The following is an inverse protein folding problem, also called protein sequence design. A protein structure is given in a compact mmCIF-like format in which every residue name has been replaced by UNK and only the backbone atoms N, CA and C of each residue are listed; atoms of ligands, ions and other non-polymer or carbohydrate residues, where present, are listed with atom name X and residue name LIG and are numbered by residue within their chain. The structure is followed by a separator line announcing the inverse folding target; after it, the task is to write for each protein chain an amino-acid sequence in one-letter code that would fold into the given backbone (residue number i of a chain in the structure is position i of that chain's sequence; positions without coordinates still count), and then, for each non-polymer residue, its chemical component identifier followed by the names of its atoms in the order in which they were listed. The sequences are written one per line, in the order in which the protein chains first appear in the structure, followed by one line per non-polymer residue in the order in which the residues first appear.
data_IF_437905763411
#
_entry.id   IF_437905763411
#
_cell.length_a   1.000
_cell.length_b   1.000
_cell.length_c   1.000
_cell.angle_alpha   90.00
_cell.angle_beta   90.00
_cell.angle_gamma   90.00
#
_symmetry.space_group_name_H-M   'P 1'
#
loop_
_entity.id
_entity.type
_entity.pdbx_description
1 polymer ?
#
# COMPACT_ATOMS: atom_id res chain seq x y z
N UNK A 1 8.27 -18.59 17.58
CA UNK A 1 6.90 -18.78 16.36
C UNK A 1 5.49 -17.83 16.83
N UNK A 2 5.48 -17.52 18.30
CA UNK A 2 3.90 -16.85 18.49
C UNK A 2 4.34 -15.61 17.65
N UNK A 3 5.66 -14.90 18.14
CA UNK A 3 5.70 -13.66 17.69
C UNK A 3 5.49 -12.87 16.28
N UNK A 4 5.61 -14.21 15.31
CA UNK A 4 5.18 -14.18 14.05
C UNK A 4 4.10 -13.99 13.52
N UNK A 5 3.22 -15.16 14.37
CA UNK A 5 2.08 -15.29 14.03
C UNK A 5 0.97 -14.16 14.43
N UNK A 6 1.58 -13.57 15.96
CA UNK A 6 0.85 -12.15 16.60
C UNK A 6 0.75 -10.81 15.53
N UNK A 7 2.41 -10.67 15.18
CA UNK A 7 2.38 -9.08 14.03
C UNK A 7 1.53 -9.66 12.28
N UNK A 8 1.31 -11.08 12.44
CA UNK A 8 1.08 -11.07 10.93
C UNK A 8 -0.46 -10.94 11.17
N UNK A 9 -1.14 -11.55 12.27
CA UNK A 9 -2.71 -11.34 12.53
C UNK A 9 -2.85 -9.60 12.43
N UNK A 10 -2.27 -9.07 13.46
CA UNK A 10 -2.25 -7.72 13.70
C UNK A 10 -2.32 -6.80 13.07
N UNK A 11 -1.50 -6.97 12.09
CA UNK A 11 -1.02 -6.22 10.88
C UNK A 11 -1.83 -6.66 10.04
N UNK A 12 -2.71 -7.66 9.51
CA UNK A 12 -3.81 -8.25 8.79
C UNK A 12 -5.06 -7.03 9.31
N UNK A 13 -5.53 -6.93 10.63
CA UNK A 13 -6.32 -6.62 11.02
C UNK A 13 -6.41 -5.20 10.89
N UNK A 14 -5.25 -4.60 11.34
CA UNK A 14 -4.57 -3.04 11.22
C UNK A 14 -5.32 -3.05 9.43
N UNK A 15 -4.56 -3.50 8.32
CA UNK A 15 -4.73 -3.60 7.14
C UNK A 15 -6.19 -3.37 6.76
N UNK A 16 -7.17 -4.26 7.40
CA UNK A 16 -8.36 -4.46 7.30
C UNK A 16 -9.64 -3.32 7.40
N UNK A 17 -9.13 -2.09 8.89
CA UNK A 17 -9.75 -1.02 8.53
C UNK A 17 -9.69 -0.36 7.18
N UNK A 18 -11.16 -0.21 6.26
CA UNK A 18 -11.43 0.66 5.35
C UNK A 18 -11.53 2.33 5.69
N UNK A 19 -10.50 2.90 5.72
CA UNK A 19 -11.12 4.08 5.10
C UNK A 19 -11.95 4.75 4.49
N UNK A 20 -11.61 4.38 4.11
CA UNK A 20 -12.76 4.65 2.63
C UNK A 20 -13.67 4.53 2.88
N UNK A 21 -14.17 3.70 2.85
CA UNK A 21 -15.92 3.03 3.32
C UNK A 21 -16.39 3.88 4.88
N UNK A 22 -15.24 4.23 5.38
CA UNK A 22 -15.62 4.83 7.15
C UNK A 22 -16.09 5.75 6.85
N UNK A 23 -15.10 6.71 6.10
CA UNK A 23 -15.06 8.25 5.40
C UNK A 23 -16.37 8.46 4.77
N UNK A 24 -16.93 7.52 3.79
CA UNK A 24 -17.44 7.64 2.69
C UNK A 24 -19.12 7.68 3.31
N UNK A 25 -18.95 6.59 4.21
CA UNK A 25 -20.34 6.85 5.09
C UNK A 25 -20.81 7.65 6.09
N UNK A 26 -19.46 8.60 6.21
CA UNK A 26 -19.82 9.48 7.61
C UNK A 26 -19.92 10.95 6.52
N UNK A 27 -19.17 10.65 5.46
CA UNK A 27 -19.52 12.54 4.68
C UNK A 27 -20.47 12.49 3.57
N UNK A 28 -21.28 11.27 2.95
CA UNK A 28 -22.03 10.93 1.91
C UNK A 28 -23.09 9.97 2.43
N UNK A 29 -22.86 9.38 3.28
CA UNK A 29 -23.89 8.64 4.00
C UNK A 29 -24.09 7.63 3.21
N UNK A 30 -23.24 6.88 2.28
CA UNK A 30 -23.08 5.51 0.98
C UNK A 30 -21.56 5.42 1.34
N UNK A 31 -21.66 3.50 1.27
CA UNK A 31 -20.47 3.37 0.27
C UNK A 31 -19.71 3.38 -0.82
N UNK A 32 -18.27 4.03 -0.52
CA UNK A 32 -17.63 4.12 -1.75
C UNK A 32 -17.88 3.21 -3.14
N UNK A 33 -17.58 1.97 -2.28
CA UNK A 33 -17.52 0.72 -3.58
C UNK A 33 -18.99 0.68 -4.13
N UNK A 34 -20.19 1.00 -3.69
CA UNK A 34 -21.02 1.41 -4.41
C UNK A 34 -21.13 2.49 -5.64
N UNK A 35 -20.37 3.43 -5.61
CA UNK A 35 -20.23 4.92 -6.54
C UNK A 35 -18.78 4.53 -7.58
N UNK A 36 -18.82 5.17 -8.74
CA UNK A 36 -17.45 5.16 -9.27
C UNK A 36 -17.05 4.34 -9.63
N UNK A 37 -15.86 4.01 -9.52
CA UNK A 37 -14.63 2.72 -9.73
C UNK A 37 -15.43 1.03 -9.27
N UNK A 38 -15.69 1.63 -8.10
CA UNK A 38 -16.17 0.15 -7.40
C UNK A 38 -14.86 0.02 -6.19
N UNK A 39 -13.93 0.59 -5.99
CA UNK A 39 -13.03 0.37 -5.49
C UNK A 39 -12.74 1.06 -3.87
N UNK A 40 -12.37 0.78 -2.86
CA UNK A 40 -12.47 1.25 -1.53
C UNK A 40 -10.73 1.36 -1.57
N UNK A 41 -10.47 3.24 -2.30
CA UNK A 41 -9.55 3.65 -2.02
C UNK A 41 -9.50 5.10 -2.90
N UNK A 42 -8.71 5.62 -2.03
CA UNK A 42 -8.79 7.73 -2.09
C UNK A 42 -9.33 7.81 -3.75
N UNK A 43 -8.76 7.19 -4.60
CA UNK A 43 -8.74 7.75 -5.96
C UNK A 43 -10.62 7.47 -6.13
N UNK A 44 -11.18 7.33 -5.77
CA UNK A 44 -12.55 6.62 -6.17
C UNK A 44 -13.33 7.44 -5.12
N UNK A 45 -12.93 7.68 -3.80
CA UNK A 45 -12.78 9.07 -2.95
C UNK A 45 -12.73 9.87 -3.57
N UNK A 46 -12.24 10.43 -4.05
CA UNK A 46 -11.62 11.78 -5.00
C UNK A 46 -13.00 12.11 -6.29
N UNK A 47 -13.76 10.96 -7.17
CA UNK A 47 -14.47 10.86 -7.74
C UNK A 47 -16.01 11.23 -7.37
N UNK A 48 -15.92 10.00 -5.92
CA UNK A 48 -17.47 10.14 -5.85
C UNK A 48 -17.72 11.30 -4.21
N UNK A 49 -16.71 11.30 -3.55
CA UNK A 49 -17.13 12.38 -2.14
C UNK A 49 -16.38 13.68 -2.50
N UNK A 50 -15.30 13.75 -3.20
CA UNK A 50 -14.67 14.90 -2.89
C UNK A 50 -13.33 15.14 -2.50
N UNK A 51 -12.18 15.96 -2.97
CA UNK A 51 -11.33 16.35 -2.51
C UNK A 51 -10.49 15.63 -1.52
N UNK A 52 -11.48 16.72 -0.01
CA UNK A 52 -11.09 16.35 1.43
C UNK A 52 -11.67 14.78 1.90
N UNK A 53 -12.19 13.77 1.07
CA UNK A 53 -12.46 12.74 1.65
C UNK A 53 -11.40 12.09 1.25
N UNK A 54 -11.04 12.04 -0.10
CA UNK A 54 -9.48 11.75 -0.78
C UNK A 54 -8.50 11.49 -0.03
N UNK A 55 -8.49 13.11 0.45
CA UNK A 55 -6.61 13.50 1.40
C UNK A 55 -6.88 12.43 2.51
N UNK A 56 -7.96 12.28 3.14
CA UNK A 56 -8.19 11.72 4.59
C UNK A 56 -7.78 10.34 4.20
N UNK A 57 -8.71 9.63 3.02
CA UNK A 57 -8.58 7.72 2.69
C UNK A 57 -6.75 7.90 2.67
N UNK A 58 -6.46 8.66 1.84
CA UNK A 58 -4.95 8.36 1.23
C UNK A 58 -4.08 8.44 2.84
N UNK A 59 -4.41 9.45 3.65
CA UNK A 59 -3.55 9.83 5.02
C UNK A 59 -3.57 8.22 6.15
N UNK A 60 -5.25 8.11 6.12
CA UNK A 60 -5.17 7.10 6.87
C UNK A 60 -4.69 5.59 6.38
N UNK A 61 -4.84 4.77 4.90
CA UNK A 61 -4.34 4.02 4.56
C UNK A 61 -3.03 3.95 4.26
N UNK A 62 -2.16 5.16 4.32
CA UNK A 62 -0.92 5.22 4.87
C UNK A 62 -0.23 4.85 6.09
N UNK A 63 -1.31 5.74 6.42
CA UNK A 63 -0.75 5.56 7.99
C UNK A 63 -1.19 4.20 8.71
N UNK A 64 -2.08 3.54 8.14
CA UNK A 64 -1.94 2.12 8.80
C UNK A 64 -0.84 1.18 8.38
N UNK A 65 0.00 1.82 7.08
CA UNK A 65 0.99 0.63 7.35
C UNK A 65 2.30 0.79 7.79
N UNK A 66 2.39 2.30 8.63
CA UNK A 66 3.39 3.22 9.04
C UNK A 66 3.10 2.16 10.81
N UNK A 67 1.54 2.00 10.98
CA UNK A 67 1.65 1.57 12.16
C UNK A 67 1.54 0.46 12.28
N UNK A 68 0.98 -0.34 11.42
CA UNK A 68 1.33 -2.13 11.24
C UNK A 68 3.58 -2.69 11.64
N UNK A 69 3.96 -1.55 10.95
CA UNK A 69 5.85 -1.45 10.78
C UNK A 69 5.92 -1.03 12.36
N UNK A 70 5.77 -0.60 12.78
CA UNK A 70 6.11 0.51 14.06
C UNK A 70 5.45 -1.34 15.19
N UNK A 71 4.50 -1.74 15.12
CA UNK A 71 3.99 -2.21 15.82
C UNK A 71 4.98 -3.92 15.91
N UNK A 72 5.24 -4.14 14.47
CA UNK A 72 6.79 -5.01 14.25
C UNK A 72 7.68 -4.81 14.42
N UNK A 73 8.42 -3.61 14.73
CA UNK A 73 9.84 -3.36 15.36
C UNK A 73 9.77 -3.32 16.73
N UNK A 74 8.51 -2.83 17.23
CA UNK A 74 8.32 -2.89 18.80
C UNK A 74 7.93 -4.58 19.48
N UNK A 75 7.83 -5.22 18.88
CA UNK A 75 7.38 -6.76 19.04
C UNK A 75 8.63 -7.28 18.76
N UNK A 76 9.59 -7.08 17.48
CA UNK A 76 11.21 -7.33 17.24
C UNK A 76 11.77 -7.10 18.27
N UNK A 77 11.73 -6.06 19.16
CA UNK A 77 12.58 -5.68 20.21
C UNK A 77 12.51 -5.95 21.74
N UNK A 78 11.05 -6.14 21.58
CA UNK A 78 10.66 -7.40 22.86
C UNK A 78 11.54 -8.76 22.50
N UNK A 79 10.87 -9.11 21.66
CA UNK A 79 10.99 -11.09 21.28
C UNK A 79 12.46 -11.33 20.53
N UNK A 80 13.55 -11.03 21.51
CA UNK A 80 15.08 -10.63 21.14
C UNK A 80 14.99 -12.30 20.46
N UNK A 81 14.43 -13.14 20.48
CA UNK A 81 14.52 -14.57 19.31
C UNK A 81 13.98 -14.57 18.17
N UNK A 82 13.28 -13.28 17.95
CA UNK A 82 12.91 -13.15 16.61
C UNK A 82 13.60 -12.66 15.68
N UNK A 83 13.31 -12.82 14.52
CA UNK A 83 14.12 -12.14 13.27
C UNK A 83 13.40 -10.71 13.14
N UNK A 84 13.59 -9.29 13.39
CA UNK A 84 13.31 -8.27 13.37
C UNK A 84 12.83 -8.30 11.82
N UNK A 85 13.96 -8.23 10.67
CA UNK A 85 13.86 -8.24 9.66
C UNK A 85 12.06 -8.92 8.98
N UNK A 86 12.04 -10.37 9.38
CA UNK A 86 11.29 -11.17 8.92
C UNK A 86 10.12 -10.68 9.59
N UNK A 87 9.70 -10.22 11.31
CA UNK A 87 8.59 -9.53 11.38
C UNK A 87 7.91 -8.78 11.03
N UNK A 88 9.02 -7.16 10.00
CA UNK A 88 8.77 -6.33 9.20
C UNK A 88 8.55 -6.50 8.48
N UNK A 89 8.38 -7.71 7.58
CA UNK A 89 8.12 -8.43 6.31
C UNK A 89 6.81 -9.09 6.03
N UNK A 90 6.71 -9.26 6.75
CA UNK A 90 5.40 -10.19 7.31
C UNK A 90 4.50 -9.36 7.87
N UNK A 91 4.75 -8.41 8.38
CA UNK A 91 3.63 -7.44 8.88
C UNK A 91 3.49 -5.87 7.28
N UNK A 92 4.48 -5.77 6.70
CA UNK A 92 4.28 -4.87 5.48
C UNK A 92 3.57 -5.83 4.50
N UNK A 93 3.50 -7.11 4.49
CA UNK A 93 2.64 -7.97 3.36
C UNK A 93 1.06 -7.97 4.10
N UNK A 94 1.16 -8.29 5.02
CA UNK A 94 -0.26 -8.80 5.74
C UNK A 94 -1.44 -7.38 5.93
N UNK A 95 -0.37 -6.23 6.49
CA UNK A 95 -1.12 -5.15 6.37
C UNK A 95 -1.83 -4.53 4.68
N UNK A 96 -0.68 -4.84 3.93
CA UNK A 96 -1.77 -4.68 2.03
C UNK A 96 -2.79 -5.82 1.81
N UNK A 97 -2.50 -6.92 2.34
CA UNK A 97 -3.69 -7.68 1.95
C UNK A 97 -4.77 -7.57 2.91
N UNK A 98 -4.60 -7.31 3.95
CA UNK A 98 -5.88 -6.80 5.00
C UNK A 98 -6.44 -5.63 4.49
N UNK A 99 -5.65 -4.68 3.61
CA UNK A 99 -6.26 -3.40 3.43
C UNK A 99 -6.66 -4.10 1.49
N UNK A 100 -6.39 -4.65 1.10
CA UNK A 100 -6.86 -5.56 -0.47
C UNK A 100 -8.45 -6.57 -0.33
N UNK A 101 -8.46 -7.46 0.60
CA UNK A 101 -9.13 -8.17 1.38
C UNK A 101 -9.51 -8.05 2.77
N UNK A 102 -10.07 -6.96 3.74
CA UNK A 102 -11.03 -6.74 4.66
C UNK A 102 -11.26 -7.24 5.13
N UNK A 103 -11.49 -7.78 6.02
CA UNK A 103 -12.33 -8.99 7.12
C UNK A 103 -13.73 -8.04 8.01
N UNK A 104 -12.99 -6.86 7.57
CA UNK A 104 -14.52 -6.19 8.58
C UNK A 104 -15.09 -5.71 7.84
N UNK A 105 -14.92 -5.69 6.32
CA UNK A 105 -16.23 -5.52 5.15
C UNK A 105 -15.76 -6.17 3.73
N UNK A 106 -16.29 -7.22 4.11
CA UNK A 106 -16.74 -8.39 3.57
C UNK A 106 -15.20 -8.36 2.12
N UNK A 107 -14.47 -8.68 2.67
CA UNK A 107 -13.15 -9.01 1.66
C UNK A 107 -13.12 -7.92 0.24
N UNK A 108 -13.48 -7.29 0.13
CA UNK A 108 -13.68 -5.82 -1.07
C UNK A 108 -13.52 -4.90 -0.32
N UNK A 109 -11.21 -4.73 -0.48
CA UNK A 109 -11.03 -3.44 -0.23
C UNK A 109 -10.44 -2.34 -1.43
N UNK A 110 -9.21 -1.99 -1.35
CA UNK A 110 -8.83 -1.25 -2.10
C UNK A 110 -7.61 -2.17 -2.94
N UNK A 111 -6.73 -1.46 -3.38
CA UNK A 111 -5.45 -1.90 -4.24
C UNK A 111 -4.51 -1.91 -3.36
N UNK A 112 -3.47 -1.40 -2.61
CA UNK A 112 -3.31 -1.62 -1.91
C UNK A 112 -1.76 -0.43 -1.27
N UNK A 113 -1.91 0.32 -2.47
CA UNK A 113 -1.20 1.19 -3.02
C UNK A 113 -0.40 2.45 -2.02
N UNK A 114 -1.47 2.99 -1.09
CA UNK A 114 -1.55 4.00 -0.33
C UNK A 114 -0.65 2.87 0.85
N UNK A 115 -1.00 2.31 1.12
CA UNK A 115 -0.47 1.27 2.16
C UNK A 115 0.84 1.00 2.29
N UNK A 116 0.83 0.40 0.65
CA UNK A 116 2.71 0.33 0.10
C UNK A 116 3.44 1.28 0.72
N UNK A 117 2.72 2.49 -0.02
CA UNK A 117 3.96 3.86 0.56
C UNK A 117 3.99 3.84 2.10
N UNK A 118 2.99 3.85 2.77
CA UNK A 118 3.39 4.07 4.72
C UNK A 118 4.11 2.75 5.02
N UNK A 119 4.38 1.32 4.48
CA UNK A 119 5.20 0.44 5.03
C UNK A 119 6.78 1.10 4.04
N UNK A 120 6.59 1.78 3.32
CA UNK A 120 7.68 1.50 2.40
C UNK A 120 8.57 2.62 3.13
N UNK A 121 8.07 3.93 3.39
CA UNK A 121 8.24 5.19 4.11
C UNK A 121 8.90 4.71 5.23
N UNK A 122 8.42 3.74 6.08
CA UNK A 122 8.83 3.63 7.26
C UNK A 122 9.85 2.52 7.50
N UNK A 123 10.32 1.33 6.23
CA UNK A 123 10.92 0.40 6.52
C UNK A 123 12.23 0.63 5.67
N UNK A 124 12.05 1.63 4.11
CA UNK A 124 13.19 2.22 3.36
C UNK A 124 12.46 3.52 2.63
N UNK A 125 13.16 4.56 3.87
CA UNK A 125 12.53 5.80 3.30
C UNK A 125 12.91 6.33 2.23
N UNK A 126 14.60 5.84 1.39
CA UNK A 126 14.87 6.15 0.07
C UNK A 126 14.13 5.52 -0.39
N UNK A 127 13.58 4.27 -1.35
CA UNK A 127 13.00 3.60 -2.01
C UNK A 127 11.90 3.82 -1.67
N UNK A 128 11.14 4.28 -0.77
CA UNK A 128 9.63 4.80 -0.33
C UNK A 128 9.40 6.51 -1.21
N UNK A 129 10.54 7.25 -0.85
CA UNK A 129 10.38 8.60 -1.74
C UNK A 129 10.75 8.37 -3.24
N UNK A 130 11.63 7.96 -3.40
CA UNK A 130 11.79 7.68 -5.17
C UNK A 130 10.60 6.77 -5.95
N UNK A 131 9.80 6.11 -4.83
CA UNK A 131 8.77 5.48 -5.90
C UNK A 131 7.62 6.19 -5.84
N UNK A 132 7.43 7.01 -4.90
CA UNK A 132 6.73 8.13 -4.68
C UNK A 132 6.61 9.21 -5.64
N UNK A 133 7.90 10.27 -5.93
CA UNK A 133 8.28 11.08 -6.83
C UNK A 133 8.03 10.20 -8.33
N UNK A 134 8.65 9.22 -8.52
CA UNK A 134 8.07 8.59 -9.88
C UNK A 134 6.71 8.12 -10.18
N UNK A 135 5.55 7.53 -9.02
CA UNK A 135 4.82 7.87 -9.52
C UNK A 135 4.08 9.37 -9.39
N UNK A 136 4.40 9.99 -8.86
CA UNK A 136 3.61 11.30 -9.09
C UNK A 136 4.13 12.31 -10.15
N UNK A 137 5.48 12.01 -10.73
CA UNK A 137 6.10 12.26 -12.33
C UNK A 137 5.03 11.38 -13.47
N UNK A 138 5.07 10.56 -13.44
CA UNK A 138 3.76 9.99 -14.27
C UNK A 138 2.57 10.18 -14.26
N UNK A 139 1.50 10.47 -13.04
CA UNK A 139 0.58 10.78 -13.05
C UNK A 139 0.13 12.20 -13.62
N UNK A 140 1.45 13.11 -13.37
CA UNK A 140 1.39 14.56 -14.16
C UNK A 140 1.25 14.13 -15.25
N UNK A 141 2.28 13.69 -16.09
CA UNK A 141 2.50 13.76 -17.32
C UNK A 141 1.45 13.10 -18.06
N UNK A 142 0.79 11.80 -17.90
CA UNK A 142 0.12 11.10 -18.46
C UNK A 142 -1.89 11.42 -17.43
N UNK A 143 -1.91 11.72 -17.00
CA UNK A 143 -3.01 12.35 -15.89
C UNK A 143 -3.62 11.02 -15.31
N UNK A 144 -3.44 9.59 -15.38
CA UNK A 144 -3.47 8.02 -15.11
C UNK A 144 -2.80 8.11 -13.71
N UNK A 145 -3.62 7.88 -12.39
CA UNK A 145 -3.21 7.46 -11.41
C UNK A 145 -2.81 6.24 -11.26
N UNK A 146 -3.59 5.02 -11.91
CA UNK A 146 -2.80 4.03 -11.83
C UNK A 146 -1.42 3.48 -12.95
N UNK A 147 -1.21 4.01 -13.82
CA UNK A 147 -0.36 3.92 -14.66
C UNK A 147 1.39 4.40 -13.59
N UNK A 148 1.09 6.00 -12.95
CA UNK A 148 2.07 5.72 -11.73
C UNK A 148 2.36 4.79 -10.42
N UNK A 149 0.84 4.14 -10.12
CA UNK A 149 1.42 3.00 -9.21
C UNK A 149 1.71 2.17 -9.55
N UNK A 150 1.29 1.76 -10.89
CA UNK A 150 1.84 0.41 -11.57
C UNK A 150 3.20 0.43 -12.00
N UNK A 151 4.12 1.48 -12.82
CA UNK A 151 5.25 2.27 -12.50
C UNK A 151 6.09 1.76 -11.01
N UNK A 152 5.36 2.54 -10.41
CA UNK A 152 6.47 2.54 -8.86
C UNK A 152 6.41 1.07 -8.13
N UNK A 153 5.46 0.07 -8.18
CA UNK A 153 5.09 -0.85 -8.34
C UNK A 153 6.49 -1.80 -8.74
N UNK A 154 7.00 -1.26 -10.18
CA UNK A 154 7.68 -2.43 -10.71
C UNK A 154 9.07 -1.83 -10.28
N UNK A 155 9.12 -0.27 -10.63
CA UNK A 155 10.36 0.46 -9.74
C UNK A 155 10.67 -0.26 -8.22
N UNK A 156 9.83 -0.26 -7.50
CA UNK A 156 10.26 -0.91 -6.05
C UNK A 156 11.68 -2.23 -6.06
N UNK A 157 10.77 -3.33 -6.74
CA UNK A 157 12.22 -4.54 -6.49
C UNK A 157 13.36 -4.24 -7.33
N UNK A 158 12.83 -3.32 -8.49
CA UNK A 158 13.96 -2.93 -8.90
C UNK A 158 15.19 -2.30 -8.07
N UNK A 159 15.04 -1.11 -7.64
CA UNK A 159 15.38 -0.12 -6.97
C UNK A 159 16.28 -1.28 -5.40
N UNK A 160 15.93 -2.13 -5.75
CA UNK A 160 15.83 -3.67 -4.20
C UNK A 160 17.58 -3.57 -4.79
N UNK A 161 17.81 -4.09 -5.83
CA UNK A 161 19.20 -4.08 -6.21
C UNK A 161 20.02 -3.32 -6.37
N UNK A 162 20.08 -1.93 -6.44
CA UNK A 162 20.93 -0.79 -6.87
C UNK A 162 21.05 -0.12 -5.36
N UNK A 163 20.48 0.00 -4.37
CA UNK A 163 20.40 0.40 -3.46
C UNK A 163 20.62 -0.31 -2.40
N UNK A 164 21.68 0.35 -1.27
CA UNK A 164 22.50 -0.74 -0.57
C UNK A 164 21.38 -0.60 0.66
N UNK A 165 20.76 -1.98 1.29
CA UNK A 165 20.16 -2.09 2.20
C UNK A 165 20.92 -2.24 3.58
N UNK A 166 21.98 -1.63 4.16
CA UNK A 166 22.34 -1.77 5.15
C UNK A 166 22.14 -0.90 6.28
N UNK A 167 21.68 -0.19 6.28
CA UNK A 167 20.71 0.95 7.02
C UNK A 167 19.29 1.14 7.08
N UNK A 168 18.75 0.05 6.92
CA UNK A 168 17.13 -0.27 6.80
C UNK A 168 16.89 -1.60 7.59
N UNK A 169 15.39 -1.14 8.52
CA UNK A 169 14.77 -2.01 9.80
C UNK A 169 14.77 -3.26 8.95
N UNK A 170 14.83 -3.70 7.50
CA UNK A 170 14.39 -4.54 6.78
C UNK A 170 15.81 -5.43 6.72
N UNK A 171 17.07 -5.09 6.60
CA UNK A 171 17.97 -6.11 6.39
C UNK A 171 18.34 -6.10 7.35
N UNK A 172 19.11 -5.35 8.46
CA UNK A 172 19.40 -5.81 9.85
C UNK A 172 21.04 -6.22 9.89
N UNK A 173 21.65 -6.51 8.16
CA UNK A 173 22.68 -6.84 7.46
C UNK A 173 22.74 -8.73 7.20
N UNK A 174 21.46 -8.92 7.04
CA UNK A 174 21.15 -9.77 6.57
C UNK A 174 20.55 -10.01 4.84
N UNK A 175 20.83 -10.96 4.18
CA UNK A 175 21.00 -10.54 2.81
C UNK A 175 19.71 -10.12 1.95
N UNK A 176 20.26 -9.54 0.75
CA UNK A 176 19.62 -8.41 0.02
C UNK A 176 18.46 -9.26 -1.00
N UNK A 177 18.65 -11.18 -0.24
CA UNK A 177 17.48 -11.81 -1.35
C UNK A 177 16.57 -11.88 -0.70
N UNK A 178 16.09 -11.91 0.49
CA UNK A 178 15.10 -11.97 1.06
C UNK A 178 14.04 -10.47 1.04
N UNK A 179 15.08 -9.64 1.08
CA UNK A 179 14.36 -8.09 0.57
C UNK A 179 13.45 -7.86 -0.40
N UNK A 180 14.62 -8.66 -1.49
CA UNK A 180 13.96 -8.93 -3.29
C UNK A 180 13.09 -9.20 -3.37
N UNK A 181 12.90 -10.81 -2.76
CA UNK A 181 11.59 -11.25 -2.16
C UNK A 181 10.34 -10.49 -1.85
N UNK A 182 10.71 -10.43 -1.02
CA UNK A 182 9.93 -9.38 -0.08
C UNK A 182 8.90 -8.25 -1.17
N UNK A 183 9.92 -7.36 -1.99
CA UNK A 183 9.56 -6.22 -2.71
C UNK A 183 8.72 -6.82 -4.10
N UNK A 184 9.21 -7.89 -4.56
CA UNK A 184 8.49 -8.49 -5.68
C UNK A 184 6.92 -8.72 -5.36
N UNK A 185 6.94 -9.26 -3.81
CA UNK A 185 5.76 -9.82 -3.83
C UNK A 185 4.56 -8.88 -3.32
N UNK A 186 5.06 -8.01 -2.80
CA UNK A 186 4.56 -6.88 -2.72
C UNK A 186 4.07 -5.79 -4.14
N UNK A 187 4.86 -5.93 -4.95
CA UNK A 187 4.84 -5.75 -6.53
C UNK A 187 3.47 -6.40 -7.06
N UNK A 188 3.89 -7.71 -6.76
CA UNK A 188 2.71 -8.55 -7.38
C UNK A 188 1.43 -8.13 -6.97
N UNK A 189 1.00 -7.95 -5.83
CA UNK A 189 0.11 -8.11 -4.73
C UNK A 189 -0.60 -6.33 -5.46
N UNK A 190 0.40 -5.44 -6.02
CA UNK A 190 -0.58 -4.08 -6.38
C UNK A 190 -0.43 -4.09 -7.80
N UNK A 191 0.10 -5.32 -8.68
CA UNK A 191 -0.18 -5.13 -9.82
C UNK A 191 -1.18 -6.11 -10.10
N UNK A 192 -1.33 -7.10 -9.88
CA UNK A 192 -2.86 -8.23 -9.88
C UNK A 192 -4.20 -7.33 -9.40
N UNK A 193 -3.95 -6.15 -7.95
CA UNK A 193 -5.07 -5.58 -8.01
C UNK A 193 -5.30 -4.60 -8.93
N UNK A 194 -4.30 -4.06 -9.63
CA UNK A 194 -4.51 -3.32 -11.02
C UNK A 194 -4.45 -3.88 -12.56
N UNK A 195 -4.83 -5.57 -12.36
CA UNK A 195 -5.31 -6.05 -13.67
C UNK A 195 -6.49 -5.31 -14.81
N UNK A 196 -7.54 -4.91 -13.79
CA UNK A 196 -8.31 -3.99 -14.50
C UNK A 196 -8.07 -2.67 -15.40
N UNK A 197 -7.53 -2.53 -14.65
CA UNK A 197 -6.59 -0.90 -14.90
C UNK A 197 -5.32 -0.82 -15.69
N UNK A 198 -4.74 -2.45 -16.08
CA UNK A 198 -3.45 -2.82 -16.87
C UNK A 198 -4.55 -2.74 -18.21
N UNK A 199 -6.00 -3.73 -18.22
CA UNK A 199 -6.42 -4.13 -19.45
C UNK A 199 -7.15 -2.51 -20.06
N UNK A 200 -7.81 -1.64 -19.17
CA UNK A 200 -7.97 -0.15 -19.43
C UNK A 200 -6.70 0.51 -20.46
N UNK A 201 -5.87 0.62 -19.83
CA UNK A 201 -4.57 1.24 -20.36
C UNK A 201 -4.29 0.83 -21.42
N UNK A 202 -4.12 -0.56 -21.85
CA UNK A 202 -3.38 -1.39 -23.09
C UNK A 202 -4.44 -0.67 -24.55
N UNK A 203 -6.19 -0.92 -23.55
CA UNK A 203 -7.19 -0.60 -24.61
C UNK A 203 -7.44 0.83 -24.93
N UNK A 204 -6.37 1.77 -24.38
CA UNK A 204 -6.70 3.23 -24.21
C UNK A 204 -7.57 3.83 -23.95
N UNK A 205 -8.76 3.04 -22.55
CA UNK A 205 -9.73 3.54 -21.93
C UNK A 205 -9.74 3.48 -20.62
N UNK A 206 -8.49 3.86 -20.09
CA UNK A 206 -7.81 3.86 -18.69
C UNK A 206 -8.46 5.69 -18.15
N UNK A 207 -9.16 5.65 -16.89
CA UNK A 207 -9.45 7.30 -16.58
C UNK A 207 -8.21 7.79 -16.22
N UNK A 208 -8.81 8.78 -17.23
CA UNK A 208 -7.64 9.86 -16.89
C UNK A 208 -8.27 11.13 -15.47
N UNK A 209 -7.54 11.74 -14.86
CA UNK A 209 -7.83 12.41 -13.59
C UNK A 209 -8.15 13.77 -14.77
N UNK A 210 -9.51 14.52 -14.27
CA UNK A 210 -9.55 15.56 -14.20
C UNK A 210 -9.60 16.70 -13.33
N UNK A 211 -8.73 17.61 -13.59
CA UNK A 211 -8.35 19.11 -12.49
C UNK A 211 -8.97 19.50 -13.07
N UNK A 212 -10.47 19.55 -13.94
CA UNK A 212 -11.54 20.85 -13.84
C UNK A 212 -12.53 21.07 -13.08
N UNK A 213 -12.53 22.24 -11.96
CA UNK A 213 -13.14 22.82 -11.27
C UNK A 213 -14.58 22.52 -11.53
#
# INVERSE_FOLDING_TARGET
MAAYIIVGIVAYLIGSISFSVIISKKMAGFDVREKGSGNAGATNMLRSVGKKAAILTLLGDALKGVVAILFAIIVGAIAKSADKSLLVQIAGILVVVGHTFPVFFGFKGGKGVATSLGVLLISNWQIGLICLVFALVLMVLTKMVSLGSCGAAVLYPVLTLFINQHYTVLTEGKSGKAYLIYSIILAVIVLYNHRSNIKRMLNGTENKLSFKK
#
